data_IF_143352328632
#
_entry.id   IF_143352328632
#
_cell.length_a   1.000
_cell.length_b   1.000
_cell.length_c   1.000
_cell.angle_alpha   90.00
_cell.angle_beta   90.00
_cell.angle_gamma   90.00
#
_symmetry.space_group_name_H-M   'P 1'
#
loop_
_entity.id
_entity.type
_entity.pdbx_description
1 polymer ?
#
# COMPACT_ATOMS: atom_id res chain seq x y z
N UNK A 1 13.37 8.78 -18.94
CA UNK A 1 12.31 8.07 -19.08
C UNK A 1 11.45 8.59 -17.38
N UNK A 2 10.64 7.92 -17.34
CA UNK A 2 9.15 8.06 -16.38
C UNK A 2 9.56 6.73 -15.53
N UNK A 3 8.96 6.56 -13.96
CA UNK A 3 8.53 5.62 -13.71
C UNK A 3 7.26 5.29 -13.22
N UNK A 4 6.46 4.10 -13.54
CA UNK A 4 5.49 3.85 -13.45
C UNK A 4 4.77 2.72 -12.46
N UNK A 5 4.11 3.09 -11.54
CA UNK A 5 3.60 1.61 -10.86
C UNK A 5 2.48 1.02 -11.26
N UNK A 6 3.01 -0.34 -11.56
CA UNK A 6 2.32 -1.17 -12.21
C UNK A 6 1.36 -2.03 -11.44
N UNK A 7 -0.04 -2.08 -11.62
CA UNK A 7 -1.19 -2.82 -10.64
C UNK A 7 -1.72 -3.61 -11.71
N UNK A 8 -2.29 -4.45 -11.41
CA UNK A 8 -2.67 -5.70 -11.92
C UNK A 8 -4.39 -6.40 -10.89
N UNK A 9 -5.48 -6.18 -11.80
CA UNK A 9 -6.18 -6.90 -11.24
C UNK A 9 -6.90 -8.09 -11.91
N UNK A 10 -7.35 -9.38 -10.86
CA UNK A 10 -7.92 -10.65 -11.29
C UNK A 10 -8.63 -10.58 -12.92
N UNK A 11 -9.72 -10.10 -12.87
CA UNK A 11 -10.59 -9.54 -13.60
C UNK A 11 -10.47 -8.77 -14.81
N UNK A 12 -9.12 -7.23 -14.48
CA UNK A 12 -9.92 -5.83 -14.97
C UNK A 12 -8.92 -5.87 -15.96
N UNK A 13 -7.28 -6.87 -15.35
CA UNK A 13 -6.29 -6.52 -16.24
C UNK A 13 -5.74 -5.64 -15.14
N UNK A 14 -4.02 -5.30 -16.50
CA UNK A 14 -2.70 -4.62 -15.59
C UNK A 14 -3.12 -2.88 -15.98
N UNK A 15 -2.37 -2.21 -14.91
CA UNK A 15 -2.70 -0.83 -15.41
C UNK A 15 -1.82 -0.17 -14.84
N UNK A 16 -1.08 0.90 -15.21
CA UNK A 16 -0.23 1.95 -14.98
C UNK A 16 -0.52 3.01 -15.10
N UNK A 17 -0.14 3.23 -13.54
CA UNK A 17 -0.10 4.98 -12.58
C UNK A 17 1.50 5.30 -12.82
N UNK A 18 1.81 6.75 -13.18
CA UNK A 18 2.89 7.91 -13.24
C UNK A 18 3.31 7.73 -11.68
N UNK A 19 4.31 7.08 -11.65
CA UNK A 19 4.80 7.73 -10.14
C UNK A 19 5.42 9.20 -10.05
N UNK A 20 5.67 10.01 -8.94
CA UNK A 20 5.69 10.84 -8.54
C UNK A 20 4.87 12.43 -9.13
N UNK A 21 5.53 13.48 -9.44
CA UNK A 21 4.47 14.78 -10.06
C UNK A 21 3.25 14.87 -10.94
N UNK A 22 1.85 14.51 -10.16
CA UNK A 22 1.11 14.91 -10.90
C UNK A 22 0.67 16.94 -11.51
N UNK A 23 1.45 17.15 -12.28
CA UNK A 23 0.89 18.10 -13.28
C UNK A 23 -0.38 18.55 -13.05
N UNK A 24 -1.53 17.56 -13.21
CA UNK A 24 -2.71 17.99 -13.54
C UNK A 24 -3.89 18.31 -12.12
N UNK A 25 -3.02 17.21 -11.21
CA UNK A 25 -3.43 17.51 -9.36
C UNK A 25 -3.55 18.95 -9.46
N UNK A 26 -1.91 19.45 -9.05
CA UNK A 26 -1.36 20.60 -9.18
C UNK A 26 -2.45 21.60 -9.45
N UNK A 27 -2.46 22.11 -11.00
CA UNK A 27 -3.30 23.34 -11.42
C UNK A 27 -4.36 22.97 -11.28
N UNK A 28 -5.65 21.53 -11.06
CA UNK A 28 -6.86 21.43 -11.20
C UNK A 28 -7.37 21.41 -9.62
N UNK A 29 -6.71 20.53 -8.80
CA UNK A 29 -6.78 20.03 -7.29
C UNK A 29 -8.17 19.54 -6.87
N UNK A 30 -8.96 20.11 -6.85
CA UNK A 30 -10.57 19.15 -6.73
C UNK A 30 -11.03 18.60 -7.79
N UNK A 31 -10.82 19.40 -9.10
CA UNK A 31 -11.70 18.96 -10.05
C UNK A 31 -10.86 17.91 -11.15
N UNK A 32 -9.36 17.67 -10.32
CA UNK A 32 -8.60 16.87 -11.14
C UNK A 32 -9.04 15.14 -9.76
N UNK A 33 -9.20 15.54 -8.77
CA UNK A 33 -9.68 14.55 -7.92
C UNK A 33 -10.71 14.07 -8.61
N UNK A 34 -11.69 14.75 -8.56
CA UNK A 34 -13.37 14.33 -9.15
C UNK A 34 -13.37 13.59 -10.38
N UNK A 35 -11.85 13.70 -11.23
CA UNK A 35 -12.42 13.71 -12.45
C UNK A 35 -11.28 12.02 -12.65
N UNK A 36 -10.52 11.57 -11.63
CA UNK A 36 -10.10 10.72 -11.47
C UNK A 36 -11.10 9.43 -10.48
N UNK A 37 -12.08 10.00 -9.95
CA UNK A 37 -13.25 9.08 -9.15
C UNK A 37 -12.60 8.90 -7.79
N UNK A 38 -11.95 9.80 -7.54
CA UNK A 38 -11.55 10.38 -6.03
C UNK A 38 -12.81 11.28 -5.26
N UNK A 39 -13.82 11.20 -5.69
CA UNK A 39 -14.99 11.59 -4.60
C UNK A 39 -14.66 12.80 -3.46
N UNK A 40 -14.78 11.58 -2.60
CA UNK A 40 -13.99 11.88 -1.00
C UNK A 40 -13.18 12.97 -0.73
N UNK A 41 -12.24 12.94 -1.87
CA UNK A 41 -10.60 13.69 -1.72
C UNK A 41 -11.57 14.35 -2.28
N UNK A 42 -11.94 15.00 -3.60
CA UNK A 42 -12.31 15.64 -4.45
C UNK A 42 -13.05 16.53 -3.80
N UNK A 43 -14.29 16.52 -2.61
CA UNK A 43 -14.79 17.26 -2.43
C UNK A 43 -13.97 18.19 -0.64
N UNK A 44 -13.29 17.04 -0.11
CA UNK A 44 -12.56 17.28 0.81
C UNK A 44 -11.42 18.61 0.74
N UNK A 45 -10.88 18.56 -0.59
CA UNK A 45 -10.00 19.61 -1.21
C UNK A 45 -11.10 20.83 -1.34
N UNK A 46 -12.25 20.54 -1.79
CA UNK A 46 -13.03 21.79 -2.16
C UNK A 46 -13.36 22.45 -0.92
N UNK A 47 -13.84 21.62 -0.07
CA UNK A 47 -13.86 22.15 1.28
C UNK A 47 -12.75 23.08 2.06
N UNK A 48 -11.61 22.07 1.74
CA UNK A 48 -10.31 23.02 2.64
C UNK A 48 -10.18 24.43 1.61
N UNK A 49 -10.67 24.53 0.54
CA UNK A 49 -10.19 25.67 -0.60
C UNK A 49 -10.78 26.99 -0.13
N UNK A 50 -12.37 26.57 0.17
CA UNK A 50 -13.27 27.20 0.38
C UNK A 50 -12.83 28.10 2.05
N UNK A 51 -12.64 27.31 3.01
CA UNK A 51 -12.17 27.27 4.15
C UNK A 51 -10.91 28.16 4.29
N UNK A 52 -9.71 27.82 3.75
CA UNK A 52 -8.58 28.67 2.88
C UNK A 52 -9.28 30.05 2.94
N UNK A 53 -9.37 30.18 1.34
CA UNK A 53 -9.74 31.24 0.87
C UNK A 53 -10.83 32.00 2.18
N UNK A 54 -11.95 32.33 2.55
CA UNK A 54 -12.60 32.63 3.38
C UNK A 54 -12.23 33.20 4.89
N UNK A 55 -11.80 32.03 5.18
CA UNK A 55 -10.90 32.20 6.41
C UNK A 55 -9.41 32.85 6.94
N UNK A 56 -8.87 32.89 5.66
CA UNK A 56 -7.48 33.20 5.11
C UNK A 56 -7.88 34.87 5.01
N UNK A 57 -8.74 35.39 4.28
CA UNK A 57 -9.17 36.28 4.02
C UNK A 57 -9.15 37.36 5.21
N UNK A 58 -9.86 36.40 6.03
CA UNK A 58 -10.71 37.75 7.30
C UNK A 58 -9.27 37.35 8.62
N UNK A 59 -8.13 36.94 8.22
CA UNK A 59 -6.94 37.11 9.31
C UNK A 59 -6.59 37.46 8.44
N UNK A 60 -6.34 38.17 7.26
CA UNK A 60 -5.23 38.87 6.74
C UNK A 60 -6.05 40.50 6.60
N UNK A 61 -7.30 40.63 6.78
CA UNK A 61 -7.58 41.71 7.43
C UNK A 61 -7.61 42.26 8.68
N UNK A 62 -8.11 41.35 9.66
CA UNK A 62 -7.37 41.76 10.97
C UNK A 62 -6.21 42.14 10.92
N UNK A 63 -5.27 41.60 10.44
CA UNK A 63 -3.29 41.50 10.82
C UNK A 63 -2.68 42.66 9.61
N UNK A 64 -3.73 43.30 9.16
CA UNK A 64 -3.59 44.54 8.34
C UNK A 64 -2.26 44.32 7.60
N UNK A 65 -1.69 42.89 7.46
CA UNK A 65 -0.79 42.85 6.10
C UNK A 65 -1.16 42.55 4.82
N UNK A 66 -0.24 43.53 4.00
CA UNK A 66 -0.13 43.30 2.60
C UNK A 66 0.15 41.42 2.03
N UNK A 67 -1.64 40.72 2.09
CA UNK A 67 -1.48 39.04 2.52
C UNK A 67 -1.24 38.78 1.25
N UNK A 68 -1.49 39.65 0.09
CA UNK A 68 -1.16 38.61 -1.25
C UNK A 68 -0.09 37.78 -1.36
N UNK A 69 1.27 37.82 -1.23
CA UNK A 69 2.21 37.08 -0.87
C UNK A 69 2.69 36.03 -0.09
N UNK A 70 1.84 36.32 0.79
CA UNK A 70 1.81 34.92 1.93
C UNK A 70 0.70 34.21 1.50
N UNK A 71 -0.57 34.79 1.13
CA UNK A 71 -1.31 33.85 0.48
C UNK A 71 -1.03 33.00 -0.43
N UNK A 72 0.02 33.79 -1.85
CA UNK A 72 0.27 33.20 -2.82
C UNK A 72 1.61 31.42 -2.08
N UNK A 73 1.97 32.05 -1.38
CA UNK A 73 3.01 31.25 -1.03
C UNK A 73 1.72 29.42 -0.16
N UNK A 74 1.12 30.35 0.73
CA UNK A 74 -0.03 29.23 1.17
C UNK A 74 -0.35 28.13 0.28
N UNK A 75 -1.13 28.59 -0.95
CA UNK A 75 -1.69 28.70 -2.11
C UNK A 75 -0.44 27.41 -3.05
N UNK A 76 0.90 28.06 -3.45
CA UNK A 76 1.93 27.27 -4.07
C UNK A 76 1.84 26.03 -3.16
N UNK A 77 2.00 26.27 -1.90
CA UNK A 77 2.83 24.74 -1.04
C UNK A 77 1.55 24.18 -0.97
N UNK A 78 0.06 24.41 -0.65
CA UNK A 78 -1.29 23.70 -0.98
C UNK A 78 -1.31 22.64 -2.34
N UNK A 79 -1.03 23.35 -3.55
CA UNK A 79 -1.26 22.81 -5.12
C UNK A 79 -0.22 22.11 -5.31
N UNK A 80 1.18 22.40 -4.57
CA UNK A 80 2.61 21.69 -4.54
C UNK A 80 2.35 20.43 -4.04
N UNK A 81 1.82 20.18 -2.74
CA UNK A 81 1.42 19.30 -1.90
C UNK A 81 0.44 17.81 -2.95
N UNK A 82 -0.28 18.90 -3.20
CA UNK A 82 -1.46 18.21 -4.29
C UNK A 82 -1.09 17.37 -5.14
N UNK A 83 0.10 18.23 -5.91
CA UNK A 83 0.56 18.06 -7.45
C UNK A 83 1.59 16.64 -7.01
N UNK A 84 2.44 16.35 -5.24
CA UNK A 84 3.53 15.53 -5.27
C UNK A 84 2.80 14.43 -4.60
N UNK A 85 1.70 14.49 -4.16
CA UNK A 85 0.86 13.02 -3.65
C UNK A 85 -0.20 12.56 -4.45
N UNK A 86 -0.72 13.35 -4.92
CA UNK A 86 -1.84 13.02 -6.49
C UNK A 86 -1.79 11.69 -7.00
N UNK A 87 -0.42 11.56 -7.50
CA UNK A 87 -0.63 9.96 -7.91
C UNK A 87 -0.63 8.83 -7.57
N UNK A 88 -0.41 8.62 -6.05
CA UNK A 88 -0.43 7.90 -5.15
C UNK A 88 -1.66 8.00 -4.38
N UNK A 89 -2.59 8.77 -4.35
CA UNK A 89 -4.05 8.57 -3.94
C UNK A 89 -5.04 7.53 -5.38
N UNK A 90 -4.51 7.86 -6.38
CA UNK A 90 -4.67 7.05 -7.18
C UNK A 90 -4.78 5.12 -7.24
N UNK A 91 -3.37 5.36 -7.02
CA UNK A 91 -2.85 3.86 -6.75
C UNK A 91 -3.17 3.14 -5.56
N UNK A 92 -3.18 4.07 -4.45
CA UNK A 92 -4.75 3.39 -3.08
C UNK A 92 -5.73 3.27 -3.04
N UNK A 93 -6.11 3.74 -4.27
CA UNK A 93 -7.50 4.05 -5.06
C UNK A 93 -7.81 2.58 -5.52
N UNK A 94 -7.12 2.47 -6.59
CA UNK A 94 -6.98 1.00 -7.58
C UNK A 94 -7.15 -0.28 -6.28
N UNK A 95 -5.79 0.03 -5.64
CA UNK A 95 -5.34 -1.00 -4.56
C UNK A 95 -6.50 -1.75 -3.48
N UNK A 96 -7.61 -0.31 -3.33
CA UNK A 96 -8.68 -0.51 -2.35
C UNK A 96 -9.63 -1.15 -3.07
N UNK A 97 -9.45 -0.91 -5.00
CA UNK A 97 -10.61 -1.50 -5.46
C UNK A 97 -10.00 -3.14 -6.00
N UNK A 98 -8.85 -4.00 -5.00
CA UNK A 98 -8.97 -5.41 -5.26
C UNK A 98 -7.46 -5.37 -6.65
N UNK A 99 -7.11 -4.34 -7.19
CA UNK A 99 -5.88 -4.12 -7.11
C UNK A 99 -4.90 -4.67 -6.66
N UNK A 100 -3.62 -5.58 -6.94
CA UNK A 100 -1.96 -5.77 -6.58
C UNK A 100 -1.43 -4.87 -7.33
N UNK A 101 -0.14 -4.23 -6.59
CA UNK A 101 1.21 -3.45 -7.00
C UNK A 101 1.68 -4.76 -7.06
N UNK A 102 2.42 -4.96 -8.53
CA UNK A 102 3.20 -5.79 -8.98
C UNK A 102 4.83 -5.26 -8.83
N UNK A 103 5.36 -4.24 -8.76
CA UNK A 103 6.62 -3.23 -9.25
C UNK A 103 6.29 -1.72 -9.98
N UNK A 104 7.43 -1.78 -10.49
CA UNK A 104 7.97 -0.17 -10.75
C UNK A 104 8.18 -0.39 -12.68
N UNK A 105 7.57 0.00 -13.47
CA UNK A 105 8.25 -0.27 -14.60
C UNK A 105 9.05 1.42 -15.14
N UNK A 106 9.95 1.54 -16.07
CA UNK A 106 10.34 2.25 -16.26
C UNK A 106 10.21 2.24 -18.15
N UNK A 107 8.87 3.19 -18.15
CA UNK A 107 8.83 3.80 -19.53
C UNK A 107 8.73 5.21 -20.28
N UNK A 108 8.19 5.31 -21.35
CA UNK A 108 8.08 6.36 -22.30
C UNK A 108 6.46 6.16 -22.49
N UNK A 109 5.90 5.59 -22.23
CA UNK A 109 4.18 5.91 -22.28
C UNK A 109 3.65 4.33 -20.76
N UNK A 110 2.47 5.05 -20.49
CA UNK A 110 1.33 4.32 -19.60
C UNK A 110 1.24 3.19 -20.64
N UNK A 111 0.84 2.78 -21.80
CA UNK A 111 1.20 1.47 -22.12
C UNK A 111 1.44 0.52 -22.26
N UNK A 112 3.16 1.42 -22.66
CA UNK A 112 4.27 0.55 -22.88
C UNK A 112 4.58 0.22 -21.19
N UNK A 113 4.07 0.77 -19.90
CA UNK A 113 4.74 0.45 -18.63
C UNK A 113 3.41 -1.16 -18.37
N UNK A 114 2.09 -1.12 -18.52
CA UNK A 114 1.45 -1.93 -18.43
C UNK A 114 1.66 -3.11 -19.56
N UNK A 115 2.47 -2.95 -20.05
CA UNK A 115 2.86 -4.57 -21.46
C UNK A 115 4.22 -4.64 -20.92
N UNK A 116 4.83 -3.68 -20.15
CA UNK A 116 6.83 -4.07 -20.64
C UNK A 116 7.03 -5.15 -19.05
N UNK A 117 8.26 -5.13 -19.39
CA UNK A 117 9.48 -5.98 -18.05
C UNK A 117 9.03 -4.99 -16.70
N UNK A 118 8.60 -5.23 -15.94
CA UNK A 118 8.28 -4.77 -14.67
C UNK A 118 9.64 -4.56 -13.94
N UNK A 119 10.54 -3.81 -13.44
CA UNK A 119 11.34 -4.01 -12.56
C UNK A 119 10.54 -4.38 -11.30
N UNK A 120 10.50 -5.89 -11.13
CA UNK A 120 10.46 -6.48 -9.99
C UNK A 120 11.07 -5.89 -8.86
N UNK A 121 10.61 -4.16 -8.25
CA UNK A 121 11.27 -3.98 -6.70
C UNK A 121 10.27 -5.77 -6.06
N UNK A 122 10.94 -6.53 -5.96
CA UNK A 122 10.86 -7.99 -5.24
C UNK A 122 9.97 -7.21 -3.82
N UNK A 123 8.76 -7.90 -3.71
CA UNK A 123 9.04 -8.77 -2.78
C UNK A 123 9.95 -9.83 -2.45
N UNK A 124 10.89 -9.52 -1.71
CA UNK A 124 12.18 -10.41 -1.49
C UNK A 124 11.78 -11.85 -1.83
N UNK A 125 11.39 -12.30 -3.18
CA UNK A 125 11.34 -13.56 -2.66
C UNK A 125 12.97 -13.87 -2.26
N UNK A 126 13.32 -14.73 -1.25
CA UNK A 126 14.45 -14.59 -0.90
C UNK A 126 15.71 -15.06 -1.92
N UNK A 127 16.04 -14.30 -2.44
CA UNK A 127 17.22 -14.95 -3.20
C UNK A 127 18.31 -15.76 -2.60
N UNK A 128 18.16 -16.59 -2.37
CA UNK A 128 18.72 -17.24 -1.33
C UNK A 128 18.32 -18.40 -1.22
N UNK A 129 18.92 -19.61 -1.94
CA UNK A 129 18.53 -21.07 -1.68
C UNK A 129 18.05 -21.10 -0.42
N UNK A 130 17.17 -22.06 -0.11
CA UNK A 130 15.88 -21.69 1.15
C UNK A 130 16.73 -23.12 1.74
N UNK A 131 17.78 -23.30 1.93
CA UNK A 131 18.46 -24.21 2.66
C UNK A 131 19.21 -24.06 3.70
N UNK A 132 20.26 -22.73 3.45
CA UNK A 132 21.20 -22.46 4.79
C UNK A 132 21.14 -21.14 5.53
N UNK A 133 19.97 -20.46 5.77
CA UNK A 133 19.46 -19.69 6.62
C UNK A 133 19.10 -20.64 8.25
N UNK A 134 19.48 -20.15 9.03
CA UNK A 134 19.33 -20.74 10.45
C UNK A 134 18.06 -20.32 10.63
N UNK A 135 16.94 -19.30 10.10
CA UNK A 135 15.99 -19.27 10.00
C UNK A 135 14.90 -20.27 9.33
N UNK A 136 15.44 -21.29 8.54
CA UNK A 136 14.95 -22.62 8.09
C UNK A 136 14.91 -23.47 8.80
N UNK A 137 15.93 -23.59 9.93
CA UNK A 137 16.47 -24.88 10.94
C UNK A 137 15.24 -24.56 11.99
N UNK A 138 15.32 -23.28 12.00
CA UNK A 138 14.34 -23.08 13.50
C UNK A 138 12.92 -23.25 12.92
N UNK A 139 12.30 -22.98 11.81
CA UNK A 139 11.03 -23.27 10.99
C UNK A 139 10.91 -24.68 10.80
N UNK A 140 11.91 -25.40 10.34
CA UNK A 140 11.39 -27.10 10.53
C UNK A 140 11.47 -27.28 11.88
N UNK A 141 12.20 -26.93 13.36
CA UNK A 141 12.11 -27.38 14.35
C UNK A 141 10.76 -26.90 14.82
N UNK A 142 10.13 -25.57 14.72
CA UNK A 142 8.72 -25.38 15.55
C UNK A 142 7.69 -26.45 14.51
N UNK A 143 7.88 -26.89 13.36
CA UNK A 143 6.79 -27.53 12.69
C UNK A 143 7.07 -28.68 12.77
N UNK A 144 8.23 -29.37 13.48
CA UNK A 144 8.06 -31.00 13.75
C UNK A 144 7.73 -30.83 15.27
N UNK A 145 8.26 -29.37 16.54
CA UNK A 145 7.45 -29.71 17.71
C UNK A 145 5.64 -29.37 17.90
N UNK A 146 5.34 -29.29 16.27
CA UNK A 146 4.22 -28.63 16.22
C UNK A 146 3.41 -30.28 15.73
N UNK A 147 4.04 -30.71 14.87
CA UNK A 147 3.85 -32.44 14.32
C UNK A 147 3.43 -33.51 15.86
N UNK A 148 4.72 -33.30 16.58
CA UNK A 148 4.76 -33.63 17.89
C UNK A 148 3.49 -33.72 18.58
N UNK A 149 2.73 -33.14 18.67
CA UNK A 149 1.51 -32.83 19.67
C UNK A 149 -0.04 -33.04 18.96
N UNK A 150 -0.42 -33.95 19.33
CA UNK A 150 -1.37 -34.89 19.44
C UNK A 150 -3.11 -34.23 19.32
N UNK A 151 -3.02 -32.89 19.51
CA UNK A 151 -4.44 -31.94 19.50
C UNK A 151 -4.84 -32.03 18.29
N UNK A 152 -3.99 -31.28 17.09
CA UNK A 152 -4.28 -31.05 16.19
C UNK A 152 -3.55 -31.46 14.81
N UNK A 153 -4.61 -32.49 14.08
CA UNK A 153 -4.13 -33.25 13.11
C UNK A 153 -4.14 -32.03 11.71
N UNK A 154 -2.99 -31.55 11.74
CA UNK A 154 -3.10 -30.90 9.99
C UNK A 154 -3.04 -31.75 8.60
N UNK A 155 -4.09 -31.37 7.99
CA UNK A 155 -4.18 -32.16 6.31
C UNK A 155 -2.80 -31.69 5.40
N UNK A 156 -2.73 -31.80 4.85
CA UNK A 156 -1.15 -32.12 3.68
C UNK A 156 -1.41 -30.50 3.02
N UNK A 157 -2.66 -30.08 3.14
CA UNK A 157 -2.94 -29.01 2.02
C UNK A 157 -3.37 -27.87 3.03
N UNK A 158 -3.12 -28.06 4.34
CA UNK A 158 -2.94 -26.71 5.67
C UNK A 158 -1.64 -26.82 5.44
N UNK A 159 -0.99 -27.45 5.81
CA UNK A 159 0.90 -27.40 5.89
C UNK A 159 1.31 -27.02 5.12
N UNK A 160 0.87 -27.47 3.33
CA UNK A 160 1.67 -26.65 2.59
C UNK A 160 1.10 -24.65 2.47
N UNK A 161 0.34 -24.54 3.05
CA UNK A 161 -0.43 -22.76 3.44
C UNK A 161 0.76 -22.04 4.45
N UNK A 162 0.75 -23.39 5.32
CA UNK A 162 1.39 -23.07 6.69
C UNK A 162 2.90 -22.39 6.13
N UNK A 163 3.54 -23.53 5.48
CA UNK A 163 5.03 -23.30 4.76
C UNK A 163 4.69 -21.77 3.77
N UNK A 164 3.56 -21.40 3.29
CA UNK A 164 3.82 -20.97 2.28
C UNK A 164 3.45 -19.44 3.18
N UNK A 165 2.63 -19.39 4.28
CA UNK A 165 2.59 -18.02 5.29
C UNK A 165 3.83 -17.57 6.13
N UNK A 166 4.57 -19.11 6.18
CA UNK A 166 5.74 -18.95 7.04
C UNK A 166 7.21 -18.25 6.44
N UNK A 167 6.94 -18.23 4.97
CA UNK A 167 8.10 -18.05 3.91
C UNK A 167 7.77 -15.98 3.63
N UNK A 168 6.65 -15.88 4.18
CA UNK A 168 5.67 -14.35 4.21
C UNK A 168 5.84 -13.74 5.75
N UNK A 169 6.04 -14.30 5.79
CA UNK A 169 6.31 -13.74 7.62
C UNK A 169 7.64 -13.68 8.12
N UNK A 170 7.89 -12.35 9.50
CA UNK A 170 9.12 -12.21 9.58
C UNK A 170 9.55 -13.02 10.68
N UNK A 171 11.06 -13.25 10.53
CA UNK A 171 11.94 -14.22 11.33
C UNK A 171 11.46 -14.25 12.68
N UNK A 172 10.88 -13.03 13.26
CA UNK A 172 10.65 -13.11 14.84
C UNK A 172 9.31 -14.09 15.21
N UNK A 173 8.42 -14.24 14.68
CA UNK A 173 7.26 -14.51 15.31
C UNK A 173 7.52 -16.16 16.16
N UNK A 174 7.08 -15.71 17.16
CA UNK A 174 6.93 -16.56 18.81
C UNK A 174 6.52 -18.26 18.23
N UNK A 175 6.86 -19.09 19.32
CA UNK A 175 5.81 -20.32 19.07
C UNK A 175 4.46 -20.61 19.64
N UNK A 176 4.29 -19.29 20.31
CA UNK A 176 2.64 -18.72 21.12
C UNK A 176 1.70 -18.33 19.63
N UNK A 177 2.31 -17.29 18.98
CA UNK A 177 1.93 -17.01 17.82
C UNK A 177 1.77 -17.50 16.74
N UNK A 178 2.26 -18.88 16.55
CA UNK A 178 2.36 -20.36 15.92
C UNK A 178 1.97 -20.60 15.71
N UNK A 179 0.82 -21.11 16.96
CA UNK A 179 -0.17 -21.52 17.76
C UNK A 179 -1.40 -21.01 17.39
N UNK A 180 -1.56 -19.96 17.58
CA UNK A 180 -3.20 -19.00 17.49
C UNK A 180 -3.43 -18.93 15.42
N UNK A 181 -2.08 -18.92 14.93
CA UNK A 181 -1.67 -18.79 13.54
C UNK A 181 -2.04 -20.06 13.11
N UNK A 182 -2.09 -21.43 13.44
CA UNK A 182 -2.54 -22.72 13.21
C UNK A 182 -3.86 -23.02 13.55
N UNK A 183 -4.33 -22.65 14.85
CA UNK A 183 -5.61 -22.53 15.43
C UNK A 183 -6.51 -21.92 14.26
N UNK A 184 -6.32 -20.62 13.97
CA UNK A 184 -7.06 -19.97 13.29
C UNK A 184 -7.07 -20.64 11.74
N UNK A 185 -6.37 -21.36 11.38
CA UNK A 185 -6.52 -21.83 9.57
C UNK A 185 -7.06 -23.48 10.12
N UNK A 186 -7.01 -24.11 11.14
CA UNK A 186 -7.74 -24.97 11.75
C UNK A 186 -9.40 -24.76 11.96
N UNK A 187 -10.10 -23.48 12.04
CA UNK A 187 -10.60 -23.15 12.51
C UNK A 187 -11.87 -22.68 11.47
N UNK A 188 -10.87 -22.32 11.11
CA UNK A 188 -11.44 -21.66 9.61
C UNK A 188 -10.54 -21.19 8.48
N UNK A 189 -11.06 -22.05 7.20
CA UNK A 189 -10.29 -22.79 6.45
C UNK A 189 -10.53 -21.84 5.19
N UNK A 190 -10.89 -20.99 5.04
CA UNK A 190 -10.91 -19.74 4.33
C UNK A 190 -10.47 -18.36 5.30
N UNK A 191 -10.12 -18.45 6.50
CA UNK A 191 -9.71 -17.26 7.22
C UNK A 191 -8.81 -16.47 5.89
N UNK A 192 -8.53 -14.94 5.69
CA UNK A 192 -7.88 -14.21 5.11
C UNK A 192 -6.33 -14.08 6.13
N UNK A 193 -5.26 -14.67 5.60
CA UNK A 193 -4.23 -14.61 5.97
C UNK A 193 -3.47 -13.28 5.42
N UNK A 194 -3.92 -12.67 5.18
CA UNK A 194 -3.29 -11.48 4.31
C UNK A 194 -3.25 -10.23 5.44
N UNK A 195 -3.93 -10.62 6.75
CA UNK A 195 -3.90 -9.52 8.05
C UNK A 195 -2.71 -10.12 8.77
N UNK A 196 -2.13 -10.91 8.43
CA UNK A 196 -1.26 -11.47 9.42
C UNK A 196 0.39 -11.31 8.59
N UNK A 197 -0.10 -10.75 7.51
CA UNK A 197 1.11 -10.73 6.75
C UNK A 197 1.94 -9.30 6.86
N UNK A 198 0.86 -8.10 7.43
CA UNK A 198 0.77 -7.01 7.58
C UNK A 198 0.84 -6.32 8.96
N UNK A 199 0.54 -6.94 10.16
CA UNK A 199 0.32 -6.18 11.33
C UNK A 199 1.70 -6.21 11.89
N UNK A 200 1.48 -4.83 11.49
CA UNK A 200 2.55 -3.67 12.73
C UNK A 200 1.46 -3.66 13.91
N UNK A 201 2.08 -4.42 14.59
CA UNK A 201 1.71 -4.39 16.16
C UNK A 201 2.64 -3.46 16.54
N UNK A 202 2.17 -1.93 16.67
CA UNK A 202 2.92 -0.86 17.06
C UNK A 202 1.69 -0.05 17.80
N UNK A 203 1.49 -0.26 19.11
CA UNK A 203 1.04 0.70 20.01
C UNK A 203 -0.90 0.91 20.11
N UNK A 204 -1.42 -0.08 20.80
CA UNK A 204 -2.28 0.54 21.99
C UNK A 204 -1.74 1.38 22.70
N UNK A 205 -2.18 2.99 22.81
CA UNK A 205 -2.27 3.51 23.26
C UNK A 205 -3.49 4.61 23.11
#
# INVERSE_FOLDING_TARGET
MTTYAVLEHPQLGKIAVKQGFSWPAFFFTWIWALSKGLVGVGFGLLILVLVLNFGGRILVYFLGIPGVFLDALIVLVFCGSIGGGGNGWVVEKLIGQGYVLLGEAEANSKKDAACGEIKTTAIQEPTGTMQDTESYRNLETVINDYQSRPDVPLNLGQKERLLKLAATLRPDVTSEEWLDIARLINNNPRADLSKYSLYNYGGIC
#
